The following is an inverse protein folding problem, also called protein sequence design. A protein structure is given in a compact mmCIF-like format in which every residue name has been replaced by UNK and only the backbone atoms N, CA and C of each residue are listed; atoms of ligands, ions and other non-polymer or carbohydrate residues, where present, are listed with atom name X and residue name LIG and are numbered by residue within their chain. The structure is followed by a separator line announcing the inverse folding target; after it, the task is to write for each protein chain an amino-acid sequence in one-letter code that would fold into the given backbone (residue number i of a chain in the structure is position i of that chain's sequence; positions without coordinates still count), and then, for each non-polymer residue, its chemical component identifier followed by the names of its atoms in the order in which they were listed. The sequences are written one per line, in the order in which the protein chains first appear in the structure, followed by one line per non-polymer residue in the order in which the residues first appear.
data_IF_923838784003
#
_entry.id   IF_923838784003
#
_cell.length_a   1.000
_cell.length_b   1.000
_cell.length_c   1.000
_cell.angle_alpha   90.00
_cell.angle_beta   90.00
_cell.angle_gamma   90.00
#
_symmetry.space_group_name_H-M   'P 1'
#
loop_
_entity.id
_entity.type
_entity.pdbx_description
1 polymer ?
#
# COMPACT_ATOMS: atom_id res chain seq x y z
N UNK A 1 14.70 17.74 5.02
CA UNK A 1 15.61 16.72 4.77
C UNK A 1 16.44 16.32 6.22
N UNK A 2 16.88 16.90 7.26
CA UNK A 2 17.11 16.77 8.21
C UNK A 2 16.44 15.74 9.02
N UNK A 3 15.90 15.65 9.24
CA UNK A 3 14.69 14.57 10.06
C UNK A 3 14.25 13.46 9.19
N UNK A 4 14.84 13.17 7.70
CA UNK A 4 15.31 11.93 7.41
C UNK A 4 17.01 11.72 6.87
N UNK A 5 17.63 12.27 8.46
CA UNK A 5 18.91 12.01 7.73
C UNK A 5 20.09 12.17 6.78
N UNK A 6 19.19 13.40 6.04
CA UNK A 6 19.76 13.87 4.95
C UNK A 6 19.01 13.37 3.38
N UNK A 7 18.30 12.46 3.58
CA UNK A 7 18.16 11.94 2.64
C UNK A 7 16.56 12.58 1.98
N UNK A 8 16.44 12.39 0.31
CA UNK A 8 15.45 12.71 0.42
C UNK A 8 13.93 12.06 0.05
N UNK A 9 13.06 11.98 0.88
CA UNK A 9 11.74 11.93 1.53
C UNK A 9 11.05 10.95 -0.16
N UNK A 10 11.08 9.62 -0.15
CA UNK A 10 10.75 8.73 -0.85
C UNK A 10 9.12 8.87 -0.78
N UNK A 11 8.57 9.42 -2.20
CA UNK A 11 7.00 8.96 -2.44
C UNK A 11 6.08 10.20 -1.98
N UNK A 12 6.78 11.06 -1.24
CA UNK A 12 5.84 12.16 -0.14
C UNK A 12 6.51 13.49 -0.57
N UNK A 13 6.83 13.66 -1.68
CA UNK A 13 7.52 15.39 -1.89
C UNK A 13 6.60 16.54 -1.05
N UNK A 14 5.82 16.68 -0.91
CA UNK A 14 4.80 17.60 0.21
C UNK A 14 5.29 17.29 1.86
N UNK A 15 5.78 16.08 1.73
CA UNK A 15 5.91 15.91 3.20
C UNK A 15 5.99 16.77 4.51
N UNK A 16 6.78 18.06 4.44
CA UNK A 16 6.79 18.78 5.00
C UNK A 16 6.08 20.73 5.10
N UNK A 17 5.38 19.92 3.94
CA UNK A 17 4.06 21.45 4.04
C UNK A 17 3.65 21.89 4.80
N UNK A 18 3.29 20.78 5.83
CA UNK A 18 2.87 21.41 7.24
C UNK A 18 4.21 22.76 7.93
N UNK A 19 5.01 22.36 7.94
CA UNK A 19 5.98 23.42 8.07
C UNK A 19 5.78 24.42 7.44
N UNK A 20 5.71 24.80 6.13
CA UNK A 20 5.32 26.32 5.37
C UNK A 20 3.67 26.42 6.16
N UNK A 21 2.73 25.65 5.69
CA UNK A 21 1.68 26.12 6.66
C UNK A 21 1.65 26.88 7.95
N UNK A 22 2.37 26.12 8.81
CA UNK A 22 2.66 26.49 10.40
C UNK A 22 2.89 28.11 10.17
N UNK A 23 4.11 28.30 9.29
CA UNK A 23 5.50 29.46 9.70
C UNK A 23 3.83 30.76 8.68
N UNK A 24 3.54 30.05 7.74
CA UNK A 24 2.13 31.53 7.43
C UNK A 24 1.20 31.68 7.82
N UNK A 25 0.75 30.47 8.66
CA UNK A 25 -0.35 30.50 9.52
C UNK A 25 0.21 31.81 10.84
N UNK A 26 1.44 31.75 11.45
CA UNK A 26 2.19 32.12 12.37
C UNK A 26 2.55 34.17 12.20
N UNK A 27 3.01 33.86 10.48
CA UNK A 27 2.97 35.22 9.93
C UNK A 27 1.37 36.01 9.60
N UNK A 28 0.82 35.47 9.40
CA UNK A 28 -0.77 35.57 9.19
C UNK A 28 -0.77 36.52 10.49
N UNK A 29 -1.06 35.50 11.92
CA UNK A 29 -1.46 35.98 12.90
C UNK A 29 -0.52 37.28 13.84
N UNK A 30 0.15 37.22 13.22
CA UNK A 30 1.62 38.34 13.91
C UNK A 30 0.68 39.81 12.91
N UNK A 31 0.72 39.26 11.18
CA UNK A 31 0.21 40.44 10.61
C UNK A 31 -1.39 40.99 10.94
N UNK A 32 -2.17 39.99 11.34
CA UNK A 32 -3.55 40.32 11.90
C UNK A 32 -3.78 41.25 13.22
N UNK A 33 -2.88 40.68 14.41
CA UNK A 33 -2.84 41.84 15.52
C UNK A 33 -2.37 43.27 14.85
N UNK A 34 -2.21 43.34 13.93
CA UNK A 34 -1.06 44.89 13.27
C UNK A 34 -2.23 45.43 12.61
N UNK A 35 -3.60 44.91 12.36
CA UNK A 35 -4.20 44.80 11.36
C UNK A 35 -5.00 46.76 11.13
N UNK A 36 -4.54 47.63 12.17
CA UNK A 36 -4.82 48.88 11.91
C UNK A 36 -3.80 49.94 11.26
N UNK A 37 -2.69 49.25 11.48
CA UNK A 37 -1.40 49.67 10.54
C UNK A 37 -1.46 49.59 9.49
N UNK A 38 -1.80 48.53 8.67
CA UNK A 38 -2.12 47.94 7.18
C UNK A 38 -2.09 48.89 6.60
N UNK A 39 -1.54 49.43 5.56
CA UNK A 39 -1.57 50.61 4.32
C UNK A 39 -2.40 49.45 3.20
N UNK A 40 -2.90 50.28 2.61
CA UNK A 40 -3.75 50.44 1.12
C UNK A 40 -2.77 49.74 0.22
N UNK A 41 -1.45 50.21 0.07
CA UNK A 41 -0.73 49.72 -1.64
C UNK A 41 -0.35 48.27 -0.77
N UNK A 42 0.44 47.84 0.51
CA UNK A 42 0.87 45.94 0.40
C UNK A 42 -0.64 45.60 0.29
N UNK A 43 -2.01 46.13 0.96
CA UNK A 43 -2.85 45.24 0.67
C UNK A 43 -3.11 44.95 -0.62
N UNK A 44 -3.38 45.90 -1.71
CA UNK A 44 -3.68 45.88 -2.97
C UNK A 44 -2.53 44.63 -3.82
N UNK A 45 -0.81 45.09 -3.16
CA UNK A 45 0.10 44.83 -3.71
C UNK A 45 -0.01 42.55 -3.47
N UNK A 46 -0.38 42.89 -2.40
CA UNK A 46 -0.70 41.30 -1.71
C UNK A 46 -1.89 40.20 -2.68
N UNK A 47 -2.58 41.16 -3.13
CA UNK A 47 -3.87 40.54 -4.10
C UNK A 47 -3.12 40.22 -5.01
N UNK A 48 -2.66 41.32 -5.67
CA UNK A 48 -2.36 41.05 -6.89
C UNK A 48 -1.29 39.99 -7.10
N UNK A 49 -0.43 39.92 -6.21
CA UNK A 49 0.87 39.14 -6.37
C UNK A 49 -0.25 37.60 -6.06
N UNK A 50 -1.07 37.19 -5.27
CA UNK A 50 -1.43 35.96 -5.02
C UNK A 50 -2.60 35.69 -6.39
N UNK A 51 -2.65 36.49 -6.93
CA UNK A 51 -3.73 36.36 -8.26
C UNK A 51 -2.83 36.29 -9.55
N UNK A 52 -1.83 36.98 -9.11
CA UNK A 52 -0.36 36.67 -10.40
C UNK A 52 -0.11 35.33 -10.12
N UNK A 53 0.11 34.57 -9.35
CA UNK A 53 0.75 33.34 -8.66
C UNK A 53 -0.41 32.06 -9.00
N UNK A 54 -1.51 32.32 -8.38
CA UNK A 54 -2.82 31.36 -8.98
C UNK A 54 -2.85 31.09 -10.71
N UNK A 55 -2.90 32.57 -11.19
CA UNK A 55 -2.55 32.64 -13.03
C UNK A 55 -1.43 32.10 -13.47
N UNK A 56 0.02 31.71 -13.14
CA UNK A 56 0.76 31.37 -12.91
C UNK A 56 0.30 29.32 -13.10
N UNK A 57 -0.06 29.13 -11.97
CA UNK A 57 -0.03 27.67 -11.68
C UNK A 57 -1.02 27.39 -12.72
N UNK A 58 -2.62 28.24 -13.04
CA UNK A 58 -3.32 27.46 -13.81
C UNK A 58 -2.52 27.56 -15.28
N UNK A 59 -1.91 28.72 -15.66
CA UNK A 59 -0.94 28.28 -16.93
C UNK A 59 -0.22 26.78 -17.43
N UNK A 60 0.68 26.62 -16.45
CA UNK A 60 0.97 25.38 -16.04
C UNK A 60 0.30 24.07 -16.16
N UNK A 61 -1.03 23.99 -15.75
CA UNK A 61 -1.94 23.12 -16.27
C UNK A 61 -1.65 21.83 -15.37
N UNK A 62 -1.30 21.70 -14.09
CA UNK A 62 -0.97 20.80 -13.02
C UNK A 62 -1.90 19.60 -12.99
N UNK A 63 -1.41 18.26 -13.43
CA UNK A 63 -2.56 17.54 -13.58
C UNK A 63 -3.26 17.67 -11.93
N UNK A 64 -2.75 17.32 -11.01
CA UNK A 64 -2.97 16.92 -9.52
C UNK A 64 -3.86 18.28 -8.97
N UNK A 65 -4.21 19.53 -9.83
CA UNK A 65 -5.06 20.65 -9.50
C UNK A 65 -6.48 20.78 -10.67
N UNK A 66 -7.53 20.69 -9.72
CA UNK A 66 -8.16 21.02 -10.87
C UNK A 66 -8.57 22.94 -10.86
N UNK A 67 -9.02 22.61 -12.56
CA UNK A 67 -8.81 24.18 -12.62
C UNK A 67 -9.96 25.00 -11.53
N UNK A 68 -11.40 24.33 -11.62
CA UNK A 68 -12.50 25.09 -10.78
C UNK A 68 -11.82 25.21 -9.77
N UNK A 69 -10.65 24.75 -8.64
CA UNK A 69 -9.90 25.03 -7.34
C UNK A 69 -9.19 26.04 -7.35
N UNK A 70 -8.62 26.19 -8.85
CA UNK A 70 -8.07 27.32 -8.82
C UNK A 70 -8.51 29.15 -9.20
N UNK A 71 -9.51 28.69 -9.67
CA UNK A 71 -11.43 29.98 -10.08
C UNK A 71 -11.57 29.90 -8.61
N UNK A 72 -11.66 29.20 -7.76
CA UNK A 72 -12.48 29.39 -6.78
C UNK A 72 -11.70 29.96 -5.33
N UNK A 73 -10.67 29.75 -5.23
CA UNK A 73 -9.48 30.15 -4.36
C UNK A 73 -9.11 31.57 -4.81
N UNK A 74 -8.88 32.08 -6.21
CA UNK A 74 -8.75 33.48 -6.85
C UNK A 74 -10.27 34.20 -6.34
N UNK A 75 -11.33 33.82 -6.36
CA UNK A 75 -12.47 34.85 -5.89
C UNK A 75 -12.60 34.21 -3.97
N UNK A 76 -12.05 33.64 -3.31
CA UNK A 76 -11.94 33.66 -2.08
C UNK A 76 -10.80 34.61 -1.63
N UNK A 77 -9.71 34.67 -2.20
CA UNK A 77 -8.54 36.00 -2.03
C UNK A 77 -8.96 36.90 -2.46
N UNK A 78 -10.31 37.48 -3.18
CA UNK A 78 -10.79 38.71 -3.25
C UNK A 78 -11.82 38.90 -2.28
N UNK A 79 -12.69 37.89 -1.98
CA UNK A 79 -13.25 38.38 -0.30
C UNK A 79 -13.11 38.34 0.47
N UNK A 80 -11.99 37.70 0.87
CA UNK A 80 -10.97 38.14 1.90
C UNK A 80 -10.34 39.07 2.37
N UNK A 81 -9.96 39.82 1.38
CA UNK A 81 -8.64 40.53 0.73
C UNK A 81 -9.89 42.09 1.05
N UNK A 82 -10.97 42.49 0.62
CA UNK A 82 -12.20 42.76 0.78
C UNK A 82 -12.84 43.20 1.78
N UNK A 83 -12.53 41.73 3.12
CA UNK A 83 -13.33 41.66 4.52
C UNK A 83 -12.27 42.54 5.36
N UNK A 84 -10.53 42.03 5.00
CA UNK A 84 -10.05 42.66 6.00
C UNK A 84 -9.98 44.16 5.32
N UNK A 85 -9.93 45.09 4.44
CA UNK A 85 -10.24 45.91 4.01
C UNK A 85 -11.38 46.86 4.96
N UNK A 86 -12.38 46.34 4.98
CA UNK A 86 -13.95 46.91 5.59
C UNK A 86 -13.60 46.85 7.33
N UNK A 87 -12.82 45.09 7.54
CA UNK A 87 -12.67 44.93 9.00
C UNK A 87 -11.79 46.10 9.69
N UNK A 88 -10.42 46.25 8.65
CA UNK A 88 -9.52 47.58 9.42
C UNK A 88 -9.95 49.06 8.94
N UNK A 89 -11.29 49.20 8.14
CA UNK A 89 -11.47 50.57 8.30
C UNK A 89 -12.72 50.87 9.02
N UNK A 90 -13.21 49.76 9.80
CA UNK A 90 -14.35 49.70 10.63
C UNK A 90 -13.34 50.20 12.29
N UNK A 91 -12.30 49.50 11.90
CA UNK A 91 -11.40 49.75 13.75
C UNK A 91 -11.03 51.19 13.12
N UNK A 92 -10.90 51.45 12.28
CA UNK A 92 -10.39 52.67 12.27
C UNK A 92 -11.30 53.78 12.48
N UNK A 93 -12.47 53.91 12.19
CA UNK A 93 -13.50 54.57 12.31
C UNK A 93 -13.81 54.86 13.49
N UNK A 94 -13.73 53.66 14.62
CA UNK A 94 -14.36 53.32 15.61
C UNK A 94 -15.38 52.69 16.09
N UNK A 95 -15.67 52.21 14.94
CA UNK A 95 -17.23 51.14 14.56
C UNK A 95 -17.05 50.12 15.02
N UNK A 96 -16.95 49.71 16.01
CA UNK A 96 -16.84 48.50 16.62
C UNK A 96 -17.69 46.81 16.02
N UNK A 97 -19.11 47.66 15.89
CA UNK A 97 -19.70 46.75 15.06
C UNK A 97 -19.71 46.49 13.94
N UNK A 98 -18.86 47.40 13.31
CA UNK A 98 -18.76 46.78 11.48
C UNK A 98 -17.92 45.89 11.36
N UNK A 99 -16.52 46.10 12.38
CA UNK A 99 -15.34 45.02 12.66
C UNK A 99 -16.05 43.70 12.90
N UNK A 100 -17.09 43.24 14.11
CA UNK A 100 -17.46 42.22 14.21
C UNK A 100 -17.94 41.65 13.27
N UNK A 101 -19.63 42.54 12.65
CA UNK A 101 -19.99 41.94 11.36
C UNK A 101 -19.07 41.24 10.66
N UNK A 102 -17.97 41.99 10.14
CA UNK A 102 -16.89 41.79 8.84
C UNK A 102 -16.58 40.60 9.44
N UNK A 103 -15.81 39.96 10.88
CA UNK A 103 -15.34 39.04 11.32
C UNK A 103 -15.96 37.70 11.39
N UNK A 104 -17.34 38.12 12.04
CA UNK A 104 -18.40 36.60 12.17
C UNK A 104 -18.22 36.25 10.61
N UNK A 105 -18.98 37.18 8.99
CA UNK A 105 -19.07 36.62 8.00
C UNK A 105 -17.99 36.06 7.07
N UNK A 106 -16.76 36.79 7.76
CA UNK A 106 -15.19 35.76 7.63
C UNK A 106 -15.29 34.70 8.12
N UNK A 107 -15.62 33.96 9.52
CA UNK A 107 -16.02 32.88 10.01
C UNK A 107 -16.58 32.86 9.40
N UNK A 108 -17.91 32.28 8.79
CA UNK A 108 -19.08 31.71 7.92
C UNK A 108 -18.50 31.43 6.44
N UNK A 109 -17.26 32.41 5.73
CA UNK A 109 -17.12 32.39 4.77
C UNK A 109 -15.82 30.98 4.76
N UNK A 110 -14.69 30.81 5.82
CA UNK A 110 -13.80 30.13 6.33
C UNK A 110 -14.59 28.58 6.60
N UNK A 111 -15.21 28.71 7.40
CA UNK A 111 -16.59 27.13 7.58
C UNK A 111 -16.88 26.58 6.46
N UNK A 112 -17.55 27.49 5.64
CA UNK A 112 -18.39 27.09 4.09
C UNK A 112 -17.00 26.91 3.10
N UNK A 113 -15.80 27.14 3.07
CA UNK A 113 -14.81 26.54 2.27
C UNK A 113 -14.15 25.69 3.32
N UNK A 114 -14.06 25.35 3.71
CA UNK A 114 -13.19 24.01 5.30
C UNK A 114 -14.52 23.29 4.42
N UNK A 115 -15.65 23.39 4.56
CA UNK A 115 -16.49 22.24 4.77
C UNK A 115 -16.47 21.71 3.05
N UNK A 116 -16.36 22.19 2.15
CA UNK A 116 -16.64 22.04 0.72
C UNK A 116 -15.07 21.58 0.76
N UNK A 117 -14.18 21.99 0.84
CA UNK A 117 -12.92 21.20 0.68
C UNK A 117 -12.91 19.77 1.32
N UNK A 118 -13.33 20.05 2.57
CA UNK A 118 -13.19 18.78 2.79
C UNK A 118 -13.87 17.98 2.38
N UNK A 119 -15.09 18.05 2.18
CA UNK A 119 -16.22 17.49 1.29
C UNK A 119 -15.37 17.05 -0.11
N UNK A 120 -14.88 17.54 -0.94
CA UNK A 120 -14.13 17.56 -2.58
C UNK A 120 -12.98 16.23 -2.09
N UNK A 121 -12.43 16.46 -1.31
CA UNK A 121 -11.37 15.51 -0.61
C UNK A 121 -11.98 14.40 -0.22
N UNK A 122 -12.32 14.08 0.70
CA UNK A 122 -13.45 12.79 1.03
C UNK A 122 -13.99 12.32 -0.24
N UNK A 123 -14.96 13.08 -0.84
CA UNK A 123 -14.75 12.13 -2.47
C UNK A 123 -13.91 11.76 -3.17
N UNK A 124 -12.88 12.56 -3.16
CA UNK A 124 -11.68 11.55 -4.25
C UNK A 124 -10.54 10.74 -3.40
N UNK A 125 -10.59 10.56 -1.94
CA UNK A 125 -10.14 9.93 -1.28
C UNK A 125 -10.62 8.17 -1.43
N UNK A 126 -12.42 8.45 -1.16
CA UNK A 126 -13.24 6.92 -1.86
C UNK A 126 -13.13 6.74 -3.14
N UNK A 127 -12.36 7.82 -4.16
CA UNK A 127 -12.40 6.87 -5.35
C UNK A 127 -10.97 6.36 -5.34
N UNK A 128 -9.92 6.80 -4.79
CA UNK A 128 -8.74 6.31 -4.87
C UNK A 128 -8.69 5.51 -3.95
N UNK A 129 -8.76 5.17 -2.80
CA UNK A 129 -9.09 3.99 -1.32
C UNK A 129 -10.53 3.24 -1.49
N UNK A 130 -10.89 2.90 -2.64
CA UNK A 130 -12.36 2.14 -2.55
C UNK A 130 -12.69 1.81 -0.74
N UNK A 131 -13.09 2.85 0.04
CA UNK A 131 -13.33 2.52 1.34
C UNK A 131 -14.15 1.39 1.09
N UNK A 132 -14.10 -0.08 1.64
CA UNK A 132 -14.88 -1.31 2.16
C UNK A 132 -15.65 -0.61 3.61
N UNK A 133 -17.06 -1.22 3.42
CA UNK A 133 -17.83 -0.70 4.86
C UNK A 133 -17.18 -1.36 5.84
N UNK A 134 -17.36 -0.52 7.15
CA UNK A 134 -17.09 -1.31 8.46
C UNK A 134 -17.93 -3.12 8.59
N UNK A 135 -18.67 -3.50 8.15
CA UNK A 135 -19.82 -4.66 8.37
C UNK A 135 -18.33 -5.75 7.63
N UNK A 136 -18.31 -5.48 6.34
CA UNK A 136 -17.60 -5.92 5.38
C UNK A 136 -16.25 -6.11 5.91
N UNK A 137 -15.85 -5.69 6.27
CA UNK A 137 -14.07 -5.75 7.14
C UNK A 137 -14.37 -6.45 8.05
N UNK A 138 -15.18 -6.28 8.81
CA UNK A 138 -15.54 -7.26 10.14
C UNK A 138 -16.06 -8.63 10.00
N UNK A 139 -16.70 -9.29 8.60
CA UNK A 139 -16.98 -10.28 8.43
C UNK A 139 -16.02 -10.38 8.09
N UNK A 140 -15.28 -10.15 7.05
CA UNK A 140 -13.36 -10.94 6.83
C UNK A 140 -13.17 -11.31 7.34
N UNK A 141 -12.80 -10.25 8.55
CA UNK A 141 -11.65 -10.92 10.04
C UNK A 141 -12.14 -11.98 10.66
N UNK A 142 -13.63 -12.08 10.98
CA UNK A 142 -14.18 -12.76 12.13
C UNK A 142 -14.25 -14.57 11.41
N UNK A 143 -14.61 -14.25 9.86
CA UNK A 143 -14.54 -15.27 9.15
C UNK A 143 -13.36 -15.83 8.92
N UNK A 144 -12.02 -14.96 8.54
CA UNK A 144 -10.54 -15.67 8.28
C UNK A 144 -10.07 -16.07 9.19
N UNK A 145 -10.27 -15.55 10.94
CA UNK A 145 -10.16 -15.87 12.59
C UNK A 145 -10.55 -17.21 12.57
N UNK A 146 -11.79 -17.40 12.34
CA UNK A 146 -12.64 -18.62 12.07
C UNK A 146 -11.63 -20.00 11.47
N UNK A 147 -11.51 -19.63 10.23
CA UNK A 147 -10.77 -20.58 9.59
C UNK A 147 -9.05 -20.54 10.17
N UNK A 148 -8.38 -19.73 10.28
CA UNK A 148 -7.63 -19.83 10.98
C UNK A 148 -6.93 -20.67 12.61
N UNK A 149 -7.76 -20.19 13.37
CA UNK A 149 -8.22 -20.71 14.75
C UNK A 149 -8.61 -22.80 14.25
N UNK A 150 -9.95 -22.60 13.59
CA UNK A 150 -9.78 -24.24 13.14
C UNK A 150 -8.40 -25.10 12.96
N UNK A 151 -7.90 -24.35 11.84
CA UNK A 151 -6.57 -25.22 11.15
C UNK A 151 -5.60 -24.72 12.24
N UNK A 152 -5.51 -24.32 13.11
CA UNK A 152 -4.38 -24.33 14.59
C UNK A 152 -5.08 -25.87 15.32
N UNK A 153 -6.62 -25.46 15.34
CA UNK A 153 -7.04 -26.92 16.07
C UNK A 153 -6.94 -28.10 15.57
N UNK A 154 -7.03 -28.35 13.94
CA UNK A 154 -6.52 -29.82 13.27
C UNK A 154 -4.90 -30.24 13.44
N UNK A 155 -4.23 -29.00 13.35
CA UNK A 155 -2.58 -28.74 13.71
C UNK A 155 -1.60 -28.27 14.37
N UNK A 156 -1.32 -28.56 15.19
CA UNK A 156 -0.51 -27.71 16.29
C UNK A 156 0.24 -27.76 16.20
N UNK A 157 1.16 -28.36 15.11
CA UNK A 157 2.41 -27.72 14.77
C UNK A 157 2.95 -26.69 14.57
N UNK A 158 4.36 -26.22 14.24
CA UNK A 158 4.64 -25.01 13.91
C UNK A 158 4.63 -25.22 12.46
N UNK A 159 3.51 -24.36 11.78
CA UNK A 159 3.84 -24.41 10.27
C UNK A 159 3.36 -22.77 9.77
N UNK A 160 4.01 -22.28 7.92
CA UNK A 160 3.33 -21.48 7.62
C UNK A 160 1.82 -21.78 6.78
N UNK A 161 0.61 -21.11 6.71
CA UNK A 161 -0.30 -20.69 5.90
C UNK A 161 -0.28 -19.78 5.18
N UNK A 162 -0.67 -19.45 4.38
CA UNK A 162 -0.68 -18.86 2.96
C UNK A 162 -2.29 -18.89 2.45
N UNK A 163 -2.90 -17.82 1.50
CA UNK A 163 -3.86 -17.85 0.77
C UNK A 163 -3.79 -16.98 -0.50
N UNK A 164 -4.63 -17.22 -1.19
CA UNK A 164 -4.55 -16.72 -2.93
C UNK A 164 -5.28 -15.82 -3.40
N UNK A 165 -6.18 -15.03 -1.94
CA UNK A 165 -6.69 -14.05 -2.28
C UNK A 165 -6.22 -12.73 -1.70
N UNK A 166 -6.46 -11.51 -1.59
CA UNK A 166 -5.99 -10.76 -0.80
C UNK A 166 -7.24 -9.49 -0.29
N UNK A 167 -7.00 -9.45 0.45
CA UNK A 167 -8.48 -7.45 0.74
C UNK A 167 -7.14 -6.78 0.88
N UNK A 168 -6.18 -6.49 1.95
CA UNK A 168 -4.90 -5.90 1.85
C UNK A 168 -3.70 -6.95 2.04
N UNK A 169 -2.62 -6.25 2.24
CA UNK A 169 -1.13 -7.02 2.02
C UNK A 169 -1.02 -7.92 3.06
N UNK A 170 -1.51 -6.86 4.55
CA UNK A 170 -1.31 -7.34 5.72
C UNK A 170 -2.35 -8.43 6.23
N UNK A 171 -3.21 -8.82 5.24
CA UNK A 171 -4.30 -9.33 5.83
C UNK A 171 -4.03 -10.73 7.07
N UNK A 172 -2.96 -11.50 6.74
CA UNK A 172 -2.21 -12.35 7.52
C UNK A 172 -1.79 -12.11 8.88
N UNK A 173 -1.43 -11.06 8.81
CA UNK A 173 -1.49 -10.30 10.35
C UNK A 173 -2.83 -10.37 11.47
N UNK A 174 -3.77 -10.00 10.77
CA UNK A 174 -5.15 -9.42 11.02
C UNK A 174 -6.06 -10.93 11.36
N UNK A 175 -5.39 -11.85 10.65
CA UNK A 175 -6.56 -13.02 10.28
C UNK A 175 -5.39 -14.06 11.33
N UNK A 176 -4.41 -13.91 11.76
CA UNK A 176 -3.60 -14.66 12.71
C UNK A 176 -2.50 -16.18 11.72
N UNK A 177 -2.66 -15.86 10.29
CA UNK A 177 -2.21 -16.50 9.97
C UNK A 177 -0.60 -16.24 9.36
N UNK A 178 0.31 -17.28 9.73
CA UNK A 178 1.41 -17.07 9.68
C UNK A 178 2.43 -17.36 8.13
N UNK A 179 1.84 -16.40 7.43
CA UNK A 179 2.67 -16.20 6.14
C UNK A 179 3.56 -15.67 5.81
N UNK A 180 4.18 -15.49 4.35
CA UNK A 180 4.80 -14.59 3.82
C UNK A 180 4.55 -13.43 3.59
N UNK A 181 3.13 -13.20 3.33
CA UNK A 181 2.40 -11.91 2.87
C UNK A 181 2.79 -11.24 3.91
N UNK A 182 3.51 -9.63 3.71
CA UNK A 182 3.33 -8.82 4.69
C UNK A 182 3.59 -7.16 3.85
N UNK A 183 3.63 -6.39 4.91
CA UNK A 183 3.87 -4.43 4.29
C UNK A 183 4.11 -4.33 5.35
N UNK A 184 5.31 -3.56 5.48
CA UNK A 184 5.96 -2.45 6.14
C UNK A 184 6.66 -1.63 5.91
N UNK A 185 6.57 -0.50 6.62
CA UNK A 185 7.82 0.62 6.02
C UNK A 185 9.49 0.05 7.08
N UNK A 186 9.47 -0.86 8.11
CA UNK A 186 10.31 -0.71 8.82
C UNK A 186 10.85 -2.67 8.35
N UNK A 187 10.70 -3.17 6.73
CA UNK A 187 11.36 -4.31 6.38
C UNK A 187 12.41 -5.22 6.53
N UNK A 188 12.56 -6.05 6.81
CA UNK A 188 14.01 -6.51 7.00
C UNK A 188 14.37 -6.70 5.52
N UNK A 189 15.67 -6.02 4.74
CA UNK A 189 15.81 -6.32 3.41
C UNK A 189 16.62 -7.55 3.34
N UNK A 190 17.39 -8.22 3.80
CA UNK A 190 17.58 -9.85 3.48
C UNK A 190 16.44 -10.69 3.54
N UNK A 191 15.56 -10.63 4.47
CA UNK A 191 14.16 -11.39 4.30
C UNK A 191 13.71 -11.30 2.98
N UNK A 192 13.55 -9.35 2.45
CA UNK A 192 12.81 -9.40 1.46
C UNK A 192 13.46 -10.15 -0.06
N UNK A 193 15.06 -9.77 -0.01
CA UNK A 193 16.00 -10.25 -0.94
C UNK A 193 16.13 -12.06 -1.09
N UNK A 194 15.80 -13.11 0.13
CA UNK A 194 15.58 -13.92 -0.02
C UNK A 194 14.16 -14.42 -0.79
N UNK A 195 13.20 -13.81 -0.08
CA UNK A 195 12.23 -14.20 -1.03
C UNK A 195 12.06 -13.49 -2.48
N UNK A 196 12.78 -12.68 -2.86
CA UNK A 196 12.65 -11.96 -4.31
C UNK A 196 13.55 -13.31 -4.81
N UNK A 197 14.59 -13.77 -4.53
CA UNK A 197 15.53 -14.93 -5.35
C UNK A 197 14.64 -16.03 -5.26
N UNK A 198 13.62 -16.38 -3.84
CA UNK A 198 12.97 -17.15 -4.18
C UNK A 198 11.94 -17.38 -5.12
N UNK A 199 11.93 -16.51 -5.83
CA UNK A 199 10.36 -15.96 -6.90
C UNK A 199 9.44 -15.44 -6.56
N UNK A 200 9.50 -14.99 -4.94
CA UNK A 200 8.39 -14.47 -4.53
C UNK A 200 7.69 -13.15 -4.97
N UNK A 201 7.04 -12.28 -5.28
CA UNK A 201 6.91 -11.00 -5.60
C UNK A 201 7.16 -10.46 -3.97
N UNK A 202 8.21 -10.02 -4.22
CA UNK A 202 8.71 -9.13 -2.91
C UNK A 202 9.93 -7.77 -3.26
N UNK A 203 9.86 -6.95 -2.70
CA UNK A 203 9.97 -5.72 -3.16
C UNK A 203 10.14 -4.37 -2.02
N UNK A 204 11.21 -3.66 -2.17
CA UNK A 204 10.42 -2.23 -0.80
C UNK A 204 10.46 -2.58 0.43
N UNK A 205 8.98 -2.67 0.43
CA UNK A 205 8.01 -2.44 1.63
C UNK A 205 7.15 -3.66 1.65
N UNK A 206 6.96 -4.71 0.93
CA UNK A 206 6.01 -5.45 0.81
C UNK A 206 6.60 -6.86 0.74
N UNK A 207 5.89 -8.37 0.59
CA UNK A 207 6.00 -9.38 0.26
C UNK A 207 4.89 -9.80 -0.16
N UNK A 208 4.41 -10.45 -0.87
CA UNK A 208 2.96 -11.62 -1.33
C UNK A 208 3.35 -12.96 -1.67
N UNK A 209 2.04 -13.53 -1.66
CA UNK A 209 2.22 -14.81 -1.97
C UNK A 209 2.25 -15.04 -3.45
N UNK A 210 2.44 -14.62 -4.01
CA UNK A 210 2.75 -14.68 -5.79
C UNK A 210 4.08 -15.16 -6.43
N UNK A 211 4.12 -16.06 -7.44
CA UNK A 211 5.62 -16.39 -7.96
C UNK A 211 6.20 -17.58 -6.85
N UNK A 212 5.13 -18.28 -6.37
CA UNK A 212 5.55 -19.39 -5.40
C UNK A 212 5.55 -20.29 -6.01
N UNK A 213 6.65 -21.51 -5.52
CA UNK A 213 6.99 -22.71 -6.51
C UNK A 213 6.96 -23.68 -5.04
N UNK A 214 6.83 -24.81 -5.73
CA UNK A 214 6.77 -26.27 -4.55
C UNK A 214 7.91 -26.02 -4.16
N UNK A 215 9.30 -26.14 -4.63
CA UNK A 215 10.51 -25.92 -3.82
C UNK A 215 10.56 -24.80 -2.06
N UNK A 216 10.11 -23.73 -3.14
CA UNK A 216 9.87 -22.56 -2.54
C UNK A 216 9.20 -22.54 -0.99
N UNK A 217 7.67 -23.00 -0.98
CA UNK A 217 7.20 -23.25 -0.36
C UNK A 217 7.39 -24.18 0.77
N UNK A 218 7.81 -25.37 0.25
CA UNK A 218 8.34 -26.38 1.07
C UNK A 218 9.58 -26.15 1.84
N UNK A 219 10.60 -25.40 1.67
CA UNK A 219 11.73 -24.41 2.25
C UNK A 219 11.54 -23.46 3.45
N UNK A 220 10.57 -22.83 3.39
CA UNK A 220 9.63 -21.85 4.13
C UNK A 220 8.64 -22.51 5.22
N UNK A 221 8.81 -24.02 4.72
CA UNK A 221 7.51 -24.50 5.76
C UNK A 221 5.95 -23.93 5.34
N UNK A 222 5.67 -23.47 4.14
CA UNK A 222 4.22 -23.30 3.51
C UNK A 222 3.81 -24.67 3.50
N UNK A 223 2.70 -25.04 4.71
CA UNK A 223 1.93 -26.21 4.34
C UNK A 223 0.47 -26.11 4.51
N UNK A 224 -0.10 -25.43 4.27
CA UNK A 224 -1.52 -24.86 4.05
C UNK A 224 -1.57 -23.83 3.02
N UNK A 225 -2.78 -23.83 2.34
CA UNK A 225 -3.49 -22.72 1.55
C UNK A 225 -4.70 -22.76 1.63
N UNK A 226 -4.66 -21.48 2.04
CA UNK A 226 -6.41 -21.04 1.24
C UNK A 226 -6.00 -20.53 0.14
N UNK A 227 -7.47 -21.52 -0.54
CA UNK A 227 -7.41 -21.24 -1.85
C UNK A 227 -8.59 -20.11 -2.19
N UNK A 228 -8.65 -19.25 -2.91
CA UNK A 228 -10.29 -18.88 -3.31
C UNK A 228 -10.81 -19.76 -4.48
N UNK A 229 -12.23 -20.21 -4.81
CA UNK A 229 -12.92 -21.77 -5.47
C UNK A 229 -12.86 -20.45 -6.65
N UNK A 230 -13.41 -21.19 -7.70
CA UNK A 230 -13.55 -20.85 -9.18
C UNK A 230 -12.83 -19.39 -9.53
N UNK A 231 -11.73 -19.11 -9.67
CA UNK A 231 -10.73 -18.51 -9.62
C UNK A 231 -9.45 -18.98 -10.29
N UNK A 232 -9.41 -18.92 -11.39
CA UNK A 232 -7.92 -19.05 -12.37
C UNK A 232 -7.26 -18.77 -12.06
N UNK A 233 -6.86 -17.72 -11.63
CA UNK A 233 -5.32 -17.27 -11.03
C UNK A 233 -4.75 -17.63 -9.62
N UNK A 234 -5.93 -17.78 -8.64
CA UNK A 234 -5.72 -18.46 -7.75
C UNK A 234 -5.51 -20.18 -8.06
N UNK A 235 -5.70 -21.15 -8.90
CA UNK A 235 -5.47 -22.31 -9.60
C UNK A 235 -4.04 -22.19 -9.94
N UNK A 236 -3.68 -20.75 -10.64
CA UNK A 236 -2.41 -20.97 -11.04
C UNK A 236 -1.39 -20.83 -9.89
N UNK A 237 -1.75 -20.95 -8.29
CA UNK A 237 -0.86 -20.76 -7.42
C UNK A 237 -0.66 -21.90 -6.63
N UNK A 238 -1.46 -22.82 -7.20
CA UNK A 238 -1.26 -23.88 -6.44
C UNK A 238 -0.32 -24.87 -7.10
N UNK A 239 0.30 -25.66 -6.67
CA UNK A 239 1.30 -26.95 -7.40
C UNK A 239 -0.26 -27.95 -7.41
N UNK A 240 0.17 -29.12 -8.72
CA UNK A 240 -0.65 -30.15 -8.87
C UNK A 240 -0.15 -31.21 -7.93
N UNK A 241 0.79 -30.69 -6.79
CA UNK A 241 1.16 -31.90 -5.99
C UNK A 241 0.23 -31.45 -4.65
N UNK A 242 -0.50 -30.39 -4.33
CA UNK A 242 -1.18 -29.64 -3.28
C UNK A 242 -2.29 -30.60 -3.22
N UNK A 243 -3.15 -31.07 -1.96
CA UNK A 243 -3.88 -31.87 -2.32
C UNK A 243 -5.08 -30.94 -1.43
N UNK A 244 -6.56 -31.15 -1.91
CA UNK A 244 -7.34 -30.55 -0.80
C UNK A 244 -7.44 -30.71 0.67
N UNK A 245 -7.90 -30.65 1.77
CA UNK A 245 -7.05 -31.58 2.74
C UNK A 245 -8.72 -31.93 3.19
N UNK A 246 -9.24 -33.64 3.68
CA UNK A 246 -10.19 -33.79 4.11
C UNK A 246 -10.70 -33.28 5.29
N UNK A 247 -11.94 -33.00 5.74
CA UNK A 247 -12.52 -32.59 6.90
C UNK A 247 -13.93 -33.22 6.56
N UNK A 248 -14.59 -34.58 7.82
CA UNK A 248 -15.50 -34.87 8.12
C UNK A 248 -15.85 -35.98 7.00
N UNK A 249 -14.83 -36.55 6.02
CA UNK A 249 -15.03 -36.94 4.73
C UNK A 249 -15.60 -35.79 3.64
N UNK A 250 -15.03 -35.08 3.44
CA UNK A 250 -15.37 -34.04 2.32
C UNK A 250 -13.97 -33.06 2.44
N UNK A 251 -13.68 -32.41 1.46
CA UNK A 251 -13.20 -31.17 1.34
C UNK A 251 -13.17 -30.03 2.13
N UNK A 252 -12.28 -29.74 2.99
CA UNK A 252 -12.46 -28.78 3.64
C UNK A 252 -12.54 -27.58 2.96
N UNK A 253 -13.87 -26.81 2.84
CA UNK A 253 -14.56 -25.97 2.73
C UNK A 253 -14.55 -24.63 3.59
N UNK A 254 -14.40 -23.43 3.36
CA UNK A 254 -15.03 -22.52 4.26
C UNK A 254 -15.93 -21.51 3.21
N UNK A 255 -16.84 -20.25 3.64
CA UNK A 255 -16.91 -18.76 3.12
C UNK A 255 -16.39 -18.05 3.80
N UNK A 256 -16.32 -16.75 3.14
CA UNK A 256 -15.46 -15.35 3.13
C UNK A 256 -16.09 -14.60 2.71
N UNK A 257 -15.78 -13.14 2.81
CA UNK A 257 -15.90 -12.19 2.30
C UNK A 257 -15.28 -11.50 1.21
N UNK A 258 -15.28 -11.15 0.31
CA UNK A 258 -13.62 -10.97 -0.34
C UNK A 258 -14.20 -9.06 -0.87
N UNK A 259 -12.89 -8.26 -0.73
CA UNK A 259 -12.85 -7.01 -0.47
C UNK A 259 -14.09 -6.10 -1.34
N UNK A 260 -14.57 -6.79 -2.30
CA UNK A 260 -15.61 -5.93 -2.64
C UNK A 260 -17.53 -6.06 -2.12
N UNK A 261 -17.35 -7.17 -1.13
CA UNK A 261 -18.36 -7.42 0.00
C UNK A 261 -18.90 -8.39 -0.56
N UNK A 262 -18.32 -9.21 -1.71
CA UNK A 262 -19.15 -10.59 -2.40
C UNK A 262 -18.57 -11.63 -1.52
N UNK A 263 -19.86 -12.10 -1.26
CA UNK A 263 -19.89 -13.93 -0.66
C UNK A 263 -18.87 -15.05 -1.57
N UNK A 264 -17.95 -15.26 -0.73
CA UNK A 264 -16.68 -16.44 -1.62
C UNK A 264 -16.42 -17.58 -0.74
N UNK A 265 -16.54 -18.85 -1.77
CA UNK A 265 -16.61 -20.16 -1.27
C UNK A 265 -14.49 -20.28 -0.98
N UNK A 266 -13.92 -20.96 -0.07
CA UNK A 266 -12.64 -20.46 -0.43
C UNK A 266 -12.49 -22.65 0.20
N UNK A 267 -11.36 -23.52 -0.39
CA UNK A 267 -10.90 -25.06 -0.47
C UNK A 267 -9.64 -24.79 0.79
N UNK A 268 -8.93 -25.54 1.79
CA UNK A 268 -8.26 -25.10 2.27
C UNK A 268 -7.13 -26.79 1.71
N UNK A 269 -6.03 -26.21 1.23
CA UNK A 269 -5.13 -27.02 0.52
C UNK A 269 -4.17 -27.16 1.61
N UNK A 270 -3.29 -28.64 1.38
CA UNK A 270 -2.00 -28.93 1.97
C UNK A 270 -0.80 -29.55 0.43
N UNK A 271 0.42 -28.45 1.45
CA UNK A 271 1.66 -29.01 0.47
C UNK A 271 2.17 -30.08 1.27
N UNK A 272 2.19 -31.39 0.76
CA UNK A 272 2.49 -32.62 1.23
C UNK A 272 4.24 -32.45 1.34
N UNK A 273 4.54 -31.78 1.13
CA UNK A 273 6.14 -31.47 0.93
C UNK A 273 6.73 -30.50 2.06
N UNK A 274 5.79 -29.99 2.93
CA UNK A 274 5.94 -28.91 3.82
C UNK A 274 7.27 -29.56 4.50
N UNK A 275 8.32 -28.55 4.67
CA UNK A 275 9.21 -28.67 5.53
C UNK A 275 9.00 -28.24 7.14
N UNK A 276 9.22 -28.57 8.34
CA UNK A 276 9.12 -27.92 9.64
C UNK A 276 9.79 -27.12 9.51
N UNK A 277 9.21 -26.28 10.51
CA UNK A 277 10.01 -24.42 10.31
C UNK A 277 11.43 -24.66 11.29
N UNK A 278 11.87 -25.73 11.25
CA UNK A 278 13.37 -25.87 11.97
C UNK A 278 13.81 -27.51 11.07
N UNK A 279 14.34 -27.78 10.17
CA UNK A 279 15.15 -29.11 9.57
C UNK A 279 16.71 -28.62 9.62
N UNK A 280 17.04 -29.90 9.87
CA UNK A 280 18.72 -30.22 9.65
C UNK A 280 18.98 -30.20 8.09
N UNK A 281 19.72 -29.35 7.91
CA UNK A 281 20.55 -29.10 6.10
C UNK A 281 22.45 -29.63 6.40
N UNK A 282 22.57 -30.34 5.43
CA UNK A 282 24.08 -30.55 5.13
C UNK A 282 25.22 -29.06 4.97
N UNK A 283 26.03 -29.55 5.67
CA UNK A 283 27.20 -28.35 5.84
C UNK A 283 27.92 -27.84 4.18
N UNK A 284 27.26 -28.29 3.13
CA UNK A 284 27.30 -27.58 2.13
C UNK A 284 26.62 -26.26 1.90
N UNK A 285 25.50 -26.10 3.09
CA UNK A 285 25.33 -24.82 2.82
C UNK A 285 26.32 -23.32 3.22
N UNK A 286 27.11 -23.83 4.05
CA UNK A 286 27.75 -23.01 4.52
C UNK A 286 28.77 -22.23 3.54
N UNK A 287 29.41 -23.39 2.05
CA UNK A 287 29.93 -22.42 1.03
C UNK A 287 28.37 -22.27 -0.09
N UNK A 288 27.18 -21.69 0.31
CA UNK A 288 26.28 -21.87 -0.72
C UNK A 288 26.02 -20.12 -0.63
N UNK A 289 26.43 -19.61 -1.86
CA UNK A 289 27.12 -17.90 -2.55
C UNK A 289 25.31 -17.93 -3.49
N UNK A 290 24.55 -16.94 -2.76
CA UNK A 290 23.36 -16.85 -3.63
C UNK A 290 23.33 -15.17 -4.80
N UNK A 291 23.45 -15.71 -6.25
CA UNK A 291 23.62 -14.79 -6.52
C UNK A 291 21.96 -13.88 -7.29
N UNK A 292 21.81 -13.33 -7.95
CA UNK A 292 20.54 -12.52 -8.59
C UNK A 292 20.49 -13.39 -9.79
N UNK A 293 20.30 -14.44 -9.74
CA UNK A 293 19.73 -15.64 -10.56
C UNK A 293 18.91 -15.94 -10.69
N UNK A 294 17.96 -16.39 -12.09
CA UNK A 294 16.84 -17.11 -11.86
C UNK A 294 16.37 -17.70 -10.85
N UNK A 295 14.91 -17.66 -10.71
CA UNK A 295 14.51 -18.19 -9.05
C UNK A 295 14.79 -19.93 -8.62
N UNK A 296 14.23 -20.50 -10.36
CA UNK A 296 14.50 -21.92 -10.27
C UNK A 296 16.16 -22.60 -10.38
N UNK A 297 17.03 -21.73 -10.71
CA UNK A 297 18.41 -22.07 -10.39
C UNK A 297 18.86 -21.62 -8.85
N UNK A 298 18.36 -20.64 -8.25
CA UNK A 298 18.46 -20.18 -7.05
C UNK A 298 17.92 -21.29 -6.23
N UNK A 299 16.99 -21.61 -6.38
CA UNK A 299 16.41 -22.79 -5.66
C UNK A 299 16.87 -24.63 -5.67
N UNK A 300 17.17 -24.88 -7.20
CA UNK A 300 18.36 -25.50 -7.28
C UNK A 300 19.67 -25.59 -6.88
N UNK A 301 20.41 -24.60 -6.60
CA UNK A 301 21.21 -24.52 -5.69
C UNK A 301 20.84 -25.00 -4.23
N UNK A 302 19.99 -23.82 -3.73
CA UNK A 302 19.79 -24.06 -2.17
C UNK A 302 19.27 -25.81 -1.61
N UNK A 303 18.29 -26.10 -2.65
CA UNK A 303 18.51 -27.71 -2.16
C UNK A 303 19.27 -28.75 -2.48
N UNK A 304 20.11 -28.37 -3.08
CA UNK A 304 21.56 -29.42 -3.68
C UNK A 304 22.51 -28.88 -2.48
N UNK A 305 22.44 -27.36 -1.79
CA UNK A 305 23.39 -27.50 -0.89
C UNK A 305 22.64 -28.48 0.65
N UNK A 306 21.31 -28.18 0.80
CA UNK A 306 20.62 -28.92 1.83
C UNK A 306 21.20 -30.21 1.78
N UNK A 307 21.11 -30.80 0.40
CA UNK A 307 21.02 -32.24 0.83
C UNK A 307 22.42 -33.06 0.16
N UNK A 308 23.59 -31.94 0.38
CA UNK A 308 24.94 -32.11 0.91
C UNK A 308 25.27 -32.76 -1.16
N UNK A 309 24.46 -32.24 -1.58
CA UNK A 309 25.24 -32.88 -3.39
C UNK A 309 26.56 -31.20 -4.16
N UNK A 310 26.34 -30.09 -3.21
CA UNK A 310 26.40 -28.79 -4.00
C UNK A 310 28.13 -29.29 -4.24
N UNK A 311 28.77 -29.56 -2.51
CA UNK A 311 30.41 -29.60 -2.94
C UNK A 311 31.24 -30.26 -3.80
N UNK A 312 30.25 -31.46 -4.10
CA UNK A 312 31.13 -32.84 -4.45
C UNK A 312 30.46 -32.89 -6.64
N UNK A 313 29.30 -32.59 -6.69
CA UNK A 313 28.74 -32.79 -7.82
C UNK A 313 27.93 -31.62 -8.66
N UNK A 314 28.45 -30.54 -8.12
CA UNK A 314 27.54 -28.96 -8.26
C UNK A 314 26.24 -28.93 -8.02
N UNK A 315 25.54 -27.92 -7.97
CA UNK A 315 23.82 -27.75 -8.32
C UNK A 315 23.11 -29.02 -9.35
N UNK A 316 22.54 -29.88 -8.63
CA UNK A 316 21.81 -30.86 -9.36
C UNK A 316 20.34 -29.57 -9.66
N UNK A 317 19.99 -30.51 -10.98
CA UNK A 317 18.74 -29.84 -11.95
C UNK A 317 17.46 -30.37 -11.18
N UNK A 318 16.73 -29.87 -9.96
CA UNK A 318 15.80 -30.24 -9.70
C UNK A 318 14.49 -29.64 -10.60
N UNK A 319 14.70 -28.24 -10.91
CA UNK A 319 13.96 -27.83 -12.01
C UNK A 319 14.60 -27.49 -13.24
N UNK A 320 14.62 -28.15 -14.37
CA UNK A 320 14.91 -28.27 -15.85
C UNK A 320 14.61 -27.32 -16.59
N UNK A 321 15.42 -26.75 -17.32
CA UNK A 321 15.17 -25.60 -18.65
C UNK A 321 14.34 -26.72 -19.63
N UNK A 322 13.29 -25.91 -19.98
CA UNK A 322 12.54 -27.04 -21.18
C UNK A 322 13.07 -25.83 -22.31
N UNK A 323 13.33 -26.47 -23.51
CA UNK A 323 14.06 -25.89 -24.47
C UNK A 323 12.87 -26.54 -25.76
N UNK A 324 11.85 -25.19 -26.51
CA UNK A 324 11.03 -25.53 -27.57
C UNK A 324 11.93 -25.41 -28.70
N UNK A 325 11.42 -27.05 -29.18
CA UNK A 325 11.66 -27.13 -30.25
C UNK A 325 11.27 -26.06 -31.15
N UNK A 326 11.81 -25.38 -31.79
CA UNK A 326 11.44 -23.91 -33.07
C UNK A 326 10.23 -23.13 -32.98
N UNK A 327 10.37 -22.68 -31.64
CA UNK A 327 9.02 -21.52 -31.44
C UNK A 327 10.02 -21.03 -30.49
N UNK A 328 9.98 -19.47 -30.80
CA UNK A 328 10.08 -18.13 -29.18
C UNK A 328 9.11 -18.31 -28.68
N UNK A 329 9.27 -18.18 -27.31
CA UNK A 329 8.46 -18.53 -26.31
C UNK A 329 7.38 -17.37 -26.16
N UNK A 330 5.86 -17.71 -26.49
CA UNK A 330 5.01 -16.61 -27.08
C UNK A 330 4.76 -16.48 -25.49
N UNK A 331 5.54 -15.17 -25.00
CA UNK A 331 5.01 -14.74 -23.89
C UNK A 331 3.79 -13.97 -24.05
N UNK A 332 2.91 -14.53 -23.38
CA UNK A 332 1.44 -13.78 -23.41
C UNK A 332 1.40 -12.42 -22.11
N UNK A 333 1.04 -11.45 -22.56
CA UNK A 333 1.23 -9.99 -22.14
C UNK A 333 0.51 -10.06 -20.76
N UNK A 334 0.02 -10.95 -20.46
CA UNK A 334 -0.55 -11.08 -18.91
C UNK A 334 0.25 -11.27 -17.96
N UNK A 335 1.56 -11.49 -18.08
CA UNK A 335 2.09 -11.67 -16.72
C UNK A 335 2.76 -10.47 -16.38
N UNK A 336 3.02 -9.36 -18.02
CA UNK A 336 3.90 -8.39 -17.52
C UNK A 336 2.65 -6.63 -16.99
N UNK A 337 1.53 -7.20 -16.87
CA UNK A 337 -0.07 -6.07 -16.60
C UNK A 337 0.35 -6.67 -15.25
N UNK A 338 0.47 -7.12 -14.31
CA UNK A 338 1.01 -7.29 -13.04
C UNK A 338 2.21 -7.33 -12.22
N UNK A 339 3.42 -6.83 -13.23
CA UNK A 339 4.83 -6.35 -12.86
C UNK A 339 4.54 -4.85 -13.68
N UNK A 340 4.09 -4.61 -13.97
CA UNK A 340 4.35 -3.29 -14.48
C UNK A 340 3.59 -1.89 -13.72
N UNK A 341 2.39 -2.33 -13.25
CA UNK A 341 2.13 -1.81 -12.71
C UNK A 341 2.03 -2.01 -10.85
N UNK A 342 2.76 -0.93 -10.10
CA UNK A 342 3.14 -0.93 -9.32
C UNK A 342 1.65 -0.20 -8.83
N UNK A 343 0.89 -1.55 -8.39
CA UNK A 343 -0.58 -1.20 -7.82
C UNK A 343 -0.21 -0.42 -6.79
N UNK A 344 -1.01 0.88 -6.84
CA UNK A 344 -1.14 2.27 -6.69
C UNK A 344 -1.70 2.26 -4.53
N UNK A 345 -1.17 0.82 -4.48
CA UNK A 345 -1.46 0.69 -2.73
C UNK A 345 -0.32 1.64 -2.24
N UNK A 346 0.67 1.73 -2.90
CA UNK A 346 1.57 3.15 -2.02
C UNK A 346 1.08 4.39 -1.47
N UNK A 347 -0.40 4.80 -1.50
CA UNK A 347 -0.75 5.90 -0.91
C UNK A 347 -1.25 5.62 0.40
N UNK A 348 -0.75 5.36 1.34
CA UNK A 348 -0.89 5.51 2.74
C UNK A 348 0.34 5.69 4.08
#
# INVERSE_FOLDING_TARGET
IMWHGGQIPNWLPFRYSFLVSFILVSMAATTFSKLDGIKNLPLGGSLLGILAVLFYINTKGYDQLAKNSIWISAALVCVYIIAIYFMREGLKAGKKWVGLSVCIATIFCISGEAIYNATDSMKDIDKEVAYSSRASYQQFIQTGRAISQELEDYDSSLYRAEKTYFRCINDNNALGLRGVSHSSSVMNTKVLNLLSILGYSAQSYSSRYDGNTPIADSLLGIKYVLKKNNDDSSDRMLSTTYTPVQKDGADWTYDYVDQYSTAQTGTVYQNPDALAMGYMVDDDIEILTLGNDNPFNTQNYILSACTGTLANDGPKEYYKKVELDGGEPVVHDLSLIHISEPTRLDVI
#
